data_IF_891170422361
#
_entry.id   IF_891170422361
#
_cell.length_a   1.000
_cell.length_b   1.000
_cell.length_c   1.000
_cell.angle_alpha   90.00
_cell.angle_beta   90.00
_cell.angle_gamma   90.00
#
_symmetry.space_group_name_H-M   'P 1'
#
loop_
_entity.id
_entity.type
_entity.pdbx_description
1 polymer ?
#
# COMPACT_ATOMS: atom_id res chain seq x y z
N UNK A 1 4.53 12.64 -28.64
CA UNK A 1 5.81 12.78 -27.48
C UNK A 1 4.77 13.49 -26.35
N UNK A 2 5.03 12.79 -25.04
CA UNK A 2 4.21 13.10 -24.29
C UNK A 2 5.37 15.13 -23.34
N UNK A 3 4.15 16.02 -23.20
CA UNK A 3 4.62 17.38 -23.15
C UNK A 3 5.51 17.36 -21.69
N UNK A 4 5.82 16.59 -20.79
CA UNK A 4 6.77 16.46 -19.69
C UNK A 4 7.83 15.97 -19.77
N UNK A 5 7.86 15.23 -21.01
CA UNK A 5 9.49 14.37 -21.63
C UNK A 5 10.05 15.97 -22.26
N UNK A 6 9.09 16.45 -23.27
CA UNK A 6 9.79 18.00 -24.10
C UNK A 6 10.07 19.27 -23.40
N UNK A 7 9.63 19.23 -22.23
CA UNK A 7 10.05 20.17 -21.06
C UNK A 7 11.24 20.05 -20.56
N UNK A 8 11.76 18.26 -20.10
CA UNK A 8 13.23 17.65 -19.46
C UNK A 8 14.35 18.17 -20.35
N UNK A 9 13.68 17.68 -21.63
CA UNK A 9 14.63 17.30 -22.64
C UNK A 9 15.08 18.79 -23.16
N UNK A 10 14.18 19.88 -23.55
CA UNK A 10 14.43 21.36 -24.08
C UNK A 10 14.85 22.10 -22.61
N UNK A 11 15.09 22.09 -21.43
CA UNK A 11 15.69 22.59 -20.26
C UNK A 11 16.99 22.28 -19.89
N UNK A 12 17.65 20.63 -20.61
CA UNK A 12 18.93 20.78 -20.17
C UNK A 12 19.62 20.99 -21.24
N UNK A 13 18.71 21.64 -22.61
CA UNK A 13 20.33 21.99 -24.21
C UNK A 13 19.76 23.62 -23.86
N UNK A 14 19.64 24.42 -23.39
CA UNK A 14 19.59 25.54 -23.32
C UNK A 14 20.99 26.27 -21.75
N UNK A 15 21.48 24.93 -21.25
CA UNK A 15 22.72 25.73 -20.49
C UNK A 15 23.92 24.86 -20.52
N UNK A 16 23.73 24.41 -22.14
CA UNK A 16 25.15 23.75 -22.51
C UNK A 16 26.79 24.44 -23.02
N UNK A 17 26.26 26.07 -22.79
CA UNK A 17 27.61 26.77 -23.95
C UNK A 17 28.09 27.75 -22.53
N UNK A 18 28.21 27.92 -21.43
CA UNK A 18 29.04 28.66 -20.50
C UNK A 18 28.77 28.08 -19.14
N UNK A 19 30.04 27.35 -18.52
CA UNK A 19 30.17 26.72 -17.31
C UNK A 19 30.47 25.03 -17.06
N UNK A 20 31.76 24.64 -18.20
CA UNK A 20 32.40 23.35 -17.97
C UNK A 20 33.35 23.42 -16.65
N UNK A 21 32.83 23.81 -15.79
CA UNK A 21 34.14 24.24 -14.28
C UNK A 21 33.24 24.64 -13.35
N UNK A 22 33.38 24.04 -12.29
CA UNK A 22 33.18 23.77 -10.76
C UNK A 22 31.75 24.35 -10.02
N UNK A 23 30.84 22.98 -10.59
CA UNK A 23 30.21 22.29 -9.02
C UNK A 23 29.58 20.85 -9.11
N UNK A 24 30.68 20.25 -8.20
CA UNK A 24 30.23 18.93 -8.25
C UNK A 24 29.02 18.70 -7.01
N UNK A 25 28.29 19.91 -6.85
CA UNK A 25 27.09 19.78 -5.84
C UNK A 25 25.79 20.13 -7.02
N UNK A 26 25.82 20.19 -7.94
CA UNK A 26 24.16 20.50 -9.08
C UNK A 26 24.40 18.54 -9.58
N UNK A 27 24.63 17.73 -9.72
CA UNK A 27 24.48 16.36 -9.68
C UNK A 27 23.93 15.42 -8.66
N UNK A 28 24.07 16.30 -7.28
CA UNK A 28 23.13 15.91 -6.16
C UNK A 28 21.22 15.95 -6.04
N UNK A 29 20.92 16.19 -7.27
CA UNK A 29 19.56 16.12 -7.59
C UNK A 29 19.09 15.10 -8.69
N UNK A 30 19.86 13.80 -8.60
CA UNK A 30 18.48 12.70 -9.56
C UNK A 30 18.11 12.16 -7.83
N UNK A 31 16.62 13.24 -8.17
CA UNK A 31 15.52 12.29 -7.75
C UNK A 31 15.55 11.04 -7.67
N UNK A 32 15.94 10.52 -6.25
CA UNK A 32 15.59 8.78 -6.14
C UNK A 32 13.89 9.26 -6.72
N UNK A 33 13.95 8.41 -7.83
CA UNK A 33 12.21 8.23 -7.93
C UNK A 33 11.63 7.08 -7.28
N UNK A 34 11.44 7.82 -6.53
CA UNK A 34 10.30 6.62 -5.06
C UNK A 34 9.91 5.74 -5.77
N UNK A 35 9.90 4.14 -5.82
CA UNK A 35 9.57 3.45 -6.71
C UNK A 35 8.43 3.79 -7.36
N UNK A 36 8.56 3.98 -8.55
CA UNK A 36 7.11 4.31 -9.27
C UNK A 36 6.62 3.13 -9.10
N UNK A 37 4.98 3.36 -8.61
CA UNK A 37 4.06 2.51 -9.32
C UNK A 37 3.97 1.76 -10.37
N UNK A 38 3.55 0.12 -10.11
CA UNK A 38 3.59 -0.50 -11.20
C UNK A 38 2.11 0.04 -11.42
N UNK A 39 1.99 0.36 -13.13
CA UNK A 39 1.32 0.74 -14.18
C UNK A 39 0.08 -0.08 -14.51
N UNK A 40 0.31 -1.30 -13.88
CA UNK A 40 -1.01 -2.59 -14.61
C UNK A 40 -0.78 -3.54 -13.29
N UNK A 41 -2.06 -2.94 -12.17
CA UNK A 41 -1.65 -3.70 -10.84
C UNK A 41 -3.45 -4.81 -10.77
N UNK A 42 -3.40 -5.83 -10.38
CA UNK A 42 -4.79 -6.69 -9.68
C UNK A 42 -4.55 -7.10 -8.30
N UNK A 43 -6.40 -6.52 -7.67
CA UNK A 43 -6.29 -7.08 -6.62
C UNK A 43 -6.79 -9.02 -6.26
N UNK A 44 -6.11 -9.33 -5.07
CA UNK A 44 -6.60 -10.43 -4.97
C UNK A 44 -6.92 -11.13 -3.45
N UNK A 45 -7.80 -11.87 -3.23
CA UNK A 45 -7.65 -12.60 -2.21
C UNK A 45 -6.76 -13.64 -2.26
N UNK A 46 -6.54 -13.03 -0.64
CA UNK A 46 -5.24 -14.61 -0.42
C UNK A 46 -6.12 -15.55 -0.20
N UNK A 47 -5.84 -16.66 -0.76
CA UNK A 47 -5.76 -18.26 -0.10
C UNK A 47 -4.37 -18.76 0.24
N UNK A 48 -4.40 -19.40 1.50
CA UNK A 48 -3.64 -20.06 2.07
C UNK A 48 -3.28 -21.22 1.52
N UNK A 49 -4.63 -21.78 1.47
CA UNK A 49 -4.18 -23.42 0.97
C UNK A 49 -3.63 -23.28 -0.35
N UNK A 50 -3.50 -22.92 -0.94
CA UNK A 50 -2.93 -22.87 -2.37
C UNK A 50 -0.85 -23.17 -2.16
N UNK A 51 -0.90 -24.12 -2.82
CA UNK A 51 0.69 -24.47 -2.80
C UNK A 51 1.66 -23.19 -3.60
N UNK A 52 2.68 -23.45 -2.99
CA UNK A 52 4.07 -22.16 -3.75
C UNK A 52 4.04 -22.22 -4.76
N UNK A 53 4.11 -23.60 -5.79
CA UNK A 53 3.81 -23.45 -6.92
C UNK A 53 3.00 -22.89 -7.79
N UNK A 54 1.94 -23.83 -7.37
CA UNK A 54 0.18 -22.51 -7.38
C UNK A 54 0.41 -20.92 -7.75
N UNK A 55 1.11 -20.81 -6.07
CA UNK A 55 0.83 -18.83 -6.46
C UNK A 55 2.15 -18.48 -7.34
N UNK A 56 3.76 -18.86 -7.62
CA UNK A 56 4.58 -19.36 -9.04
C UNK A 56 3.43 -19.07 -9.96
N UNK A 57 2.87 -19.96 -10.13
CA UNK A 57 2.32 -19.86 -11.86
C UNK A 57 1.27 -18.67 -11.80
N UNK A 58 0.50 -18.66 -10.99
CA UNK A 58 -0.26 -17.38 -10.94
C UNK A 58 0.42 -16.26 -10.85
N UNK A 59 1.10 -15.65 -10.56
CA UNK A 59 2.51 -14.37 -10.46
C UNK A 59 2.99 -14.59 -11.98
N UNK A 60 3.41 -15.61 -12.69
CA UNK A 60 4.06 -15.79 -13.62
C UNK A 60 2.85 -15.39 -15.21
N UNK A 61 1.79 -15.97 -14.54
CA UNK A 61 0.87 -15.46 -15.50
C UNK A 61 0.03 -14.41 -15.63
N UNK A 62 0.18 -14.04 -14.40
CA UNK A 62 0.35 -12.47 -14.18
C UNK A 62 0.90 -11.63 -14.88
N UNK A 63 2.50 -11.44 -15.15
CA UNK A 63 3.48 -10.82 -15.68
C UNK A 63 3.15 -11.16 -16.97
N UNK A 64 3.11 -12.33 -17.86
CA UNK A 64 3.09 -12.25 -19.12
C UNK A 64 1.73 -11.46 -19.78
N UNK A 65 0.58 -11.67 -18.76
CA UNK A 65 -0.50 -11.00 -19.26
C UNK A 65 -0.05 -8.96 -19.27
N UNK A 66 1.07 -8.68 -18.50
CA UNK A 66 1.70 -7.66 -18.39
C UNK A 66 0.73 -6.61 -17.04
N UNK A 67 0.85 -7.43 -15.96
CA UNK A 67 0.53 -7.62 -15.01
C UNK A 67 1.69 -7.11 -14.14
N UNK A 68 2.50 -5.99 -13.35
CA UNK A 68 3.47 -6.21 -12.81
C UNK A 68 3.54 -5.75 -11.01
N UNK A 69 1.92 -5.34 -10.68
CA UNK A 69 1.43 -4.89 -9.16
C UNK A 69 0.43 -6.19 -8.42
N UNK A 70 0.48 -6.45 -7.40
CA UNK A 70 -0.60 -7.17 -6.73
C UNK A 70 -1.25 -6.51 -5.75
N UNK A 71 -2.31 -5.96 -5.40
CA UNK A 71 -2.77 -5.74 -3.98
C UNK A 71 -3.57 -7.06 -3.56
N UNK A 72 -2.87 -7.62 -1.96
CA UNK A 72 -3.08 -8.97 -1.34
C UNK A 72 -3.70 -8.80 0.01
N UNK A 73 -4.91 -9.10 0.34
CA UNK A 73 -5.26 -9.49 1.53
C UNK A 73 -4.42 -10.49 2.55
N UNK A 74 -4.83 -10.52 3.49
CA UNK A 74 -4.03 -12.18 4.12
C UNK A 74 -3.61 -12.25 5.45
N UNK A 75 -2.94 -10.65 5.83
CA UNK A 75 -2.31 -10.44 6.83
C UNK A 75 -0.74 -11.04 6.56
N UNK A 76 -0.18 -10.59 8.07
CA UNK A 76 1.41 -11.14 7.66
C UNK A 76 1.91 -12.10 7.14
N UNK A 77 1.29 -13.35 7.81
CA UNK A 77 2.03 -15.11 7.30
C UNK A 77 2.12 -15.12 5.95
N UNK A 78 0.77 -14.57 5.03
CA UNK A 78 0.80 -13.91 3.63
C UNK A 78 1.28 -13.20 2.79
N UNK A 79 1.46 -12.56 3.44
CA UNK A 79 2.68 -11.37 2.76
C UNK A 79 4.08 -12.11 3.28
N UNK A 80 4.69 -12.48 3.90
CA UNK A 80 5.93 -13.02 4.47
C UNK A 80 5.65 -14.02 3.60
N UNK A 81 4.95 -14.84 2.73
CA UNK A 81 5.08 -16.07 1.96
C UNK A 81 5.39 -15.52 0.30
N UNK A 82 4.35 -14.63 0.01
CA UNK A 82 4.19 -13.70 -1.26
C UNK A 82 5.29 -13.01 -1.70
N UNK A 83 5.68 -12.20 -0.51
CA UNK A 83 6.80 -10.93 -1.00
C UNK A 83 7.87 -11.50 -1.66
N UNK A 84 8.84 -12.47 -1.18
CA UNK A 84 9.81 -12.97 -1.51
C UNK A 84 9.42 -13.74 -2.93
N UNK A 85 8.37 -14.50 -3.18
CA UNK A 85 8.01 -14.95 -4.67
C UNK A 85 8.20 -14.27 -5.33
N UNK A 86 7.17 -12.78 -5.40
CA UNK A 86 7.04 -11.89 -6.19
C UNK A 86 8.22 -11.21 -6.98
N UNK A 87 9.28 -10.87 -5.90
CA UNK A 87 10.43 -10.08 -6.04
C UNK A 87 11.05 -10.67 -7.02
N UNK A 88 11.18 -12.02 -7.12
CA UNK A 88 12.00 -12.87 -7.86
C UNK A 88 11.72 -12.47 -9.42
N UNK A 89 10.47 -12.21 -9.24
CA UNK A 89 9.80 -12.18 -10.77
C UNK A 89 9.22 -10.56 -11.10
N UNK A 90 10.09 -9.62 -10.42
CA UNK A 90 10.33 -7.79 -10.14
C UNK A 90 9.19 -7.60 -10.28
N UNK A 91 7.87 -8.67 -9.50
CA UNK A 91 6.60 -7.59 -9.44
C UNK A 91 6.49 -7.18 -7.94
N UNK A 92 5.76 -5.91 -7.91
CA UNK A 92 5.01 -5.31 -6.71
C UNK A 92 4.25 -6.07 -6.00
N UNK A 93 4.77 -6.14 -4.38
CA UNK A 93 2.87 -6.53 -3.70
C UNK A 93 2.73 -5.26 -2.46
N UNK A 94 1.62 -5.07 -2.68
CA UNK A 94 0.84 -4.23 -1.99
C UNK A 94 -0.09 -4.94 -0.92
N UNK A 95 -0.11 -4.70 0.35
CA UNK A 95 -0.81 -5.02 1.35
C UNK A 95 -2.03 -4.78 1.78
N UNK A 96 -2.93 -5.28 1.52
CA UNK A 96 -4.36 -4.90 1.48
C UNK A 96 -4.63 -4.89 3.31
N UNK A 97 -5.49 -4.10 3.59
CA UNK A 97 -5.69 -4.13 5.51
C UNK A 97 -6.48 -3.30 5.80
N UNK A 98 -7.51 -3.72 6.58
CA UNK A 98 -8.65 -3.13 7.13
C UNK A 98 -8.01 -1.82 8.02
N UNK A 99 -8.26 -0.69 7.75
CA UNK A 99 -8.02 0.80 8.07
C UNK A 99 -8.58 1.17 9.65
N UNK A 100 -9.88 0.74 9.22
CA UNK A 100 -10.78 1.41 10.06
C UNK A 100 -12.19 0.31 10.65
N UNK A 101 -12.63 -0.60 10.14
CA UNK A 101 -12.81 -1.99 10.64
C UNK A 101 -12.30 -2.63 11.40
N UNK A 102 -12.53 -2.64 12.63
CA UNK A 102 -11.45 -3.17 13.75
C UNK A 102 -12.20 -4.26 14.52
N UNK A 103 -13.26 -5.04 14.03
CA UNK A 103 -13.98 -6.19 14.52
C UNK A 103 -12.86 -7.18 14.96
N UNK A 104 -12.63 -7.25 15.94
CA UNK A 104 -12.27 -8.40 16.58
C UNK A 104 -10.80 -8.00 16.71
N UNK A 105 -11.02 -7.22 16.71
CA UNK A 105 -9.21 -6.56 17.34
C UNK A 105 -9.21 -6.25 18.56
N UNK A 106 -8.68 -7.64 19.39
CA UNK A 106 -8.09 -7.12 20.44
C UNK A 106 -7.95 -5.99 21.18
N UNK A 107 -6.78 -5.37 21.00
CA UNK A 107 -6.48 -3.67 21.47
C UNK A 107 -7.68 -2.73 21.51
N UNK A 108 -8.11 -2.56 20.28
CA UNK A 108 -9.11 -2.08 19.91
C UNK A 108 -10.07 -1.92 20.64
N UNK A 109 -10.53 -3.10 21.20
CA UNK A 109 -11.55 -3.53 22.36
C UNK A 109 -10.94 -3.12 23.59
N UNK A 110 -9.73 -2.91 24.18
CA UNK A 110 -9.56 -2.09 25.36
C UNK A 110 -9.35 -0.55 25.35
N UNK A 111 -9.45 0.27 24.17
CA UNK A 111 -10.27 1.10 24.12
C UNK A 111 -11.42 1.52 23.24
N UNK A 112 -12.49 1.31 24.07
CA UNK A 112 -13.93 1.71 23.78
C UNK A 112 -13.96 3.42 23.60
N UNK A 113 -12.95 4.59 23.57
CA UNK A 113 -13.04 5.19 23.45
C UNK A 113 -12.60 5.64 21.99
N UNK A 114 -12.11 4.85 21.55
CA UNK A 114 -11.17 5.14 19.68
C UNK A 114 -12.31 4.54 18.91
N UNK A 115 -13.84 4.07 19.57
CA UNK A 115 -14.60 3.75 18.21
C UNK A 115 -15.53 5.46 17.84
N UNK A 116 -15.95 5.15 16.77
CA UNK A 116 -16.77 6.30 16.45
C UNK A 116 -18.22 6.07 17.39
N UNK A 117 -18.57 7.41 17.70
CA UNK A 117 -20.07 7.15 18.46
C UNK A 117 -20.72 7.69 17.32
N UNK A 118 -22.20 7.64 17.52
CA UNK A 118 -23.55 8.42 16.93
C UNK A 118 -23.86 9.25 17.46
N UNK A 119 -24.70 10.50 16.82
CA UNK A 119 -25.18 11.41 17.46
C UNK A 119 -25.87 11.36 18.52
N UNK A 120 -26.13 10.02 18.60
CA UNK A 120 -27.03 9.56 20.04
C UNK A 120 -26.05 9.38 20.88
N UNK A 121 -24.40 9.39 21.00
CA UNK A 121 -23.65 8.86 21.80
C UNK A 121 -23.68 7.37 21.74
N UNK A 122 -24.34 6.79 21.04
CA UNK A 122 -23.71 5.47 20.92
C UNK A 122 -22.90 4.71 20.05
N UNK A 123 -21.91 3.98 21.06
CA UNK A 123 -20.43 3.71 19.92
C UNK A 123 -21.39 2.63 18.91
N UNK A 124 -20.08 2.85 17.89
CA UNK A 124 -20.15 1.72 16.66
C UNK A 124 -20.44 0.21 17.32
N UNK A 125 -19.45 0.07 18.16
CA UNK A 125 -19.24 -1.26 18.58
C UNK A 125 -20.55 -1.69 19.59
N UNK A 126 -21.12 -0.85 19.98
CA UNK A 126 -22.10 -0.97 21.11
C UNK A 126 -23.83 -1.09 20.25
N UNK A 127 -23.74 -0.11 19.28
CA UNK A 127 -25.08 0.00 19.10
C UNK A 127 -25.99 -1.00 18.11
N UNK A 128 -25.38 -2.31 18.43
CA UNK A 128 -25.65 -3.75 17.83
C UNK A 128 -25.47 -4.47 18.87
N UNK A 129 -26.29 -4.62 20.24
CA UNK A 129 -25.86 -5.71 20.77
C UNK A 129 -26.99 -7.16 20.53
N UNK A 130 -27.70 -6.44 19.29
CA UNK A 130 -28.95 -8.02 18.53
C UNK A 130 -28.44 -8.28 17.33
N UNK A 131 -27.35 -7.91 16.77
CA UNK A 131 -26.63 -8.77 15.45
C UNK A 131 -25.12 -9.35 15.19
N UNK A 132 -24.71 -10.09 15.11
CA UNK A 132 -23.82 -10.92 15.30
C UNK A 132 -22.43 -10.59 14.32
N UNK A 133 -22.94 -9.71 13.60
CA UNK A 133 -22.48 -9.06 12.18
C UNK A 133 -21.91 -7.75 11.83
N UNK A 134 -21.85 -6.68 13.27
CA UNK A 134 -21.40 -4.88 13.47
C UNK A 134 -20.32 -5.08 13.12
N UNK A 135 -19.63 -4.27 12.07
CA UNK A 135 -18.01 -3.84 12.18
C UNK A 135 -18.14 -2.47 13.17
N UNK A 136 -17.00 -2.47 14.23
CA UNK A 136 -16.77 -1.84 14.85
C UNK A 136 -15.34 -0.98 14.05
N UNK A 137 -16.57 0.40 14.12
CA UNK A 137 -15.26 1.54 13.31
C UNK A 137 -14.59 2.50 14.33
N UNK A 138 -13.20 2.06 13.84
CA UNK A 138 -12.06 3.77 14.68
C UNK A 138 -11.51 4.65 13.85
N UNK A 139 -11.92 5.60 13.90
CA UNK A 139 -11.31 6.72 12.59
C UNK A 139 -9.75 7.10 13.51
N UNK A 140 -9.34 7.39 12.17
CA UNK A 140 -7.52 7.65 12.52
C UNK A 140 -7.43 8.85 12.75
N UNK A 141 -8.62 9.45 13.11
CA UNK A 141 -8.22 11.11 13.40
C UNK A 141 -7.14 11.11 15.12
N UNK A 142 -7.27 10.21 16.29
CA UNK A 142 -7.22 10.02 17.10
C UNK A 142 -5.64 9.90 17.22
N UNK A 143 -4.55 10.82 17.84
CA UNK A 143 -3.24 10.76 18.19
C UNK A 143 -3.01 9.00 18.19
N UNK A 144 -3.25 8.26 19.20
CA UNK A 144 -2.70 6.86 20.00
C UNK A 144 -3.45 6.03 18.52
N UNK A 145 -4.52 6.28 17.79
CA UNK A 145 -4.86 5.07 17.11
C UNK A 145 -4.30 5.62 15.56
N UNK A 146 -3.48 6.56 15.05
CA UNK A 146 -2.76 6.59 13.91
C UNK A 146 -1.54 5.82 14.06
N UNK A 147 -0.99 6.51 15.41
CA UNK A 147 0.18 5.91 15.96
C UNK A 147 0.14 4.35 15.86
N UNK A 148 -1.07 3.68 16.42
CA UNK A 148 -1.61 2.32 16.65
C UNK A 148 -1.45 1.89 15.10
N UNK A 149 -2.49 2.10 14.10
CA UNK A 149 -2.32 1.58 12.83
C UNK A 149 -0.92 1.38 11.52
N UNK A 150 -0.54 2.43 12.16
CA UNK A 150 1.12 2.20 11.10
C UNK A 150 2.53 1.47 11.71
N UNK A 151 1.56 0.45 12.71
CA UNK A 151 2.78 -0.43 13.40
C UNK A 151 2.40 -1.61 12.52
#
# INVERSE_FOLDING_TARGET
MDKRTFLKTSGLLGLGLLGAATAPWLTSCASNNGAELPPNWMWFHANMERTDEEWENILLTLKSAGITGILIGGGRPMLSRIIPMADKHGMDVHAWMWTLNRSGDEEALKHPDWYAVSRMATPASMSAHTSTTTNGYVPPRRRCTSTYLNR
#
